data_IF_326544834749
#
_entry.id   IF_326544834749
#
_cell.length_a   1.000
_cell.length_b   1.000
_cell.length_c   1.000
_cell.angle_alpha   90.00
_cell.angle_beta   90.00
_cell.angle_gamma   90.00
#
_symmetry.space_group_name_H-M   'P 1'
#
loop_
_entity.id
_entity.type
_entity.pdbx_description
1 polymer ?
#
# COMPACT_ATOMS: atom_id res chain seq x y z
N UNK A 1 2.01 -10.11 -11.41
CA UNK A 1 2.19 -11.25 -10.44
C UNK A 1 2.73 -12.21 -11.35
N UNK A 2 4.11 -13.16 -10.69
CA UNK A 2 4.67 -14.17 -11.54
C UNK A 2 5.50 -14.90 -10.24
N UNK A 3 4.76 -15.20 -8.96
CA UNK A 3 5.14 -16.20 -8.04
C UNK A 3 4.16 -17.59 -7.61
N UNK A 4 5.23 -18.79 -8.36
CA UNK A 4 4.48 -19.98 -7.42
C UNK A 4 5.53 -20.66 -7.31
N UNK A 5 6.10 -21.26 -6.64
CA UNK A 5 6.66 -23.06 -6.84
C UNK A 5 5.12 -24.11 -6.75
N UNK A 6 5.58 -24.86 -8.07
CA UNK A 6 4.46 -25.90 -7.80
C UNK A 6 4.71 -26.92 -8.55
N UNK A 7 3.91 -28.06 -8.24
CA UNK A 7 3.96 -29.81 -8.27
C UNK A 7 4.26 -30.27 -9.58
N UNK A 8 4.90 -31.45 -9.72
CA UNK A 8 4.88 -31.83 -11.18
C UNK A 8 5.27 -31.67 -12.23
N UNK A 9 5.40 -32.83 -13.27
CA UNK A 9 5.49 -32.22 -14.66
C UNK A 9 4.56 -31.48 -15.27
N UNK A 10 3.90 -31.04 -15.02
CA UNK A 10 3.18 -29.82 -15.66
C UNK A 10 4.20 -28.56 -15.32
N UNK A 11 4.55 -28.30 -14.34
CA UNK A 11 5.57 -27.44 -13.65
C UNK A 11 7.32 -27.22 -14.39
N UNK A 12 7.85 -28.42 -14.98
CA UNK A 12 9.08 -28.29 -15.84
C UNK A 12 9.14 -26.93 -16.54
N UNK A 13 8.32 -26.09 -16.81
CA UNK A 13 8.04 -25.44 -17.68
C UNK A 13 8.15 -24.42 -17.22
N UNK A 14 7.97 -23.50 -15.63
CA UNK A 14 7.98 -22.76 -15.01
C UNK A 14 9.63 -22.20 -15.00
N UNK A 15 9.72 -20.84 -14.97
CA UNK A 15 10.96 -20.05 -14.76
C UNK A 15 10.60 -19.30 -13.46
N UNK A 16 12.02 -19.18 -12.48
CA UNK A 16 11.93 -18.15 -11.24
C UNK A 16 12.57 -17.18 -12.18
N UNK A 17 12.29 -16.01 -11.55
CA UNK A 17 12.85 -14.34 -11.50
C UNK A 17 13.29 -14.02 -10.69
N UNK A 18 14.59 -12.94 -10.75
CA UNK A 18 14.91 -12.38 -9.42
C UNK A 18 13.75 -11.02 -9.81
N UNK A 19 12.68 -10.64 -8.76
CA UNK A 19 12.12 -9.57 -9.06
C UNK A 19 12.31 -8.05 -8.23
N UNK A 20 12.55 -7.07 -8.31
CA UNK A 20 12.69 -5.72 -7.75
C UNK A 20 11.18 -4.80 -7.05
N UNK A 21 11.21 -4.75 -5.84
CA UNK A 21 9.93 -4.10 -5.38
C UNK A 21 10.49 -2.67 -6.08
N UNK A 22 9.51 -1.60 -6.91
CA UNK A 22 9.91 -0.67 -7.80
C UNK A 22 9.34 0.37 -6.57
N UNK A 23 8.69 0.51 -5.82
CA UNK A 23 7.59 1.07 -4.52
C UNK A 23 6.41 0.14 -4.35
N UNK A 24 5.30 0.56 -2.97
CA UNK A 24 4.56 0.14 -2.78
C UNK A 24 3.78 1.18 -1.90
N UNK A 25 2.94 1.24 -1.60
CA UNK A 25 2.00 2.10 -0.93
C UNK A 25 0.82 1.13 0.23
N UNK A 26 1.45 1.19 1.23
CA UNK A 26 0.85 0.66 2.26
C UNK A 26 -0.69 0.83 2.66
N UNK A 27 -0.97 1.98 2.17
CA UNK A 27 -2.15 2.49 2.88
C UNK A 27 -3.50 2.30 1.57
N UNK A 28 -2.69 1.61 0.08
CA UNK A 28 -3.88 0.95 -0.89
C UNK A 28 -3.34 -0.26 -0.97
N UNK A 29 -3.09 -1.12 0.29
CA UNK A 29 -2.10 -2.62 0.09
C UNK A 29 -1.41 -2.99 -1.85
N UNK A 30 -0.76 -2.01 -1.92
CA UNK A 30 -0.27 -2.43 -3.52
C UNK A 30 1.20 -1.91 -3.40
N UNK A 31 1.81 -3.11 -4.54
CA UNK A 31 3.19 -3.12 -4.60
C UNK A 31 3.22 -3.13 -6.11
N UNK A 32 4.41 -2.72 -6.18
CA UNK A 32 4.82 -2.62 -8.01
C UNK A 32 6.54 -3.31 -8.11
N UNK A 33 6.21 -4.66 -8.21
CA UNK A 33 7.53 -5.48 -8.70
C UNK A 33 8.06 -5.62 -10.15
N UNK A 34 9.12 -5.43 -10.23
CA UNK A 34 9.71 -5.64 -12.06
C UNK A 34 10.68 -6.33 -11.77
N UNK A 35 10.88 -7.17 -13.13
CA UNK A 35 12.11 -8.23 -14.04
C UNK A 35 12.90 -7.77 -14.66
N UNK A 36 13.88 -7.59 -15.04
CA UNK A 36 14.90 -7.12 -16.41
C UNK A 36 14.53 -7.73 -17.24
N UNK A 37 13.89 -7.53 -18.38
CA UNK A 37 13.63 -8.21 -19.46
C UNK A 37 14.39 -8.44 -19.73
N UNK A 38 15.78 -8.29 -20.01
CA UNK A 38 17.45 -9.23 -19.99
C UNK A 38 17.60 -10.02 -19.65
N UNK A 39 16.87 -10.43 -18.64
CA UNK A 39 17.72 -11.87 -17.34
C UNK A 39 16.31 -12.82 -17.63
N UNK A 40 14.56 -12.02 -18.70
CA UNK A 40 14.43 -12.95 -18.89
C UNK A 40 14.57 -13.78 -20.46
N UNK A 41 14.62 -14.97 -19.90
CA UNK A 41 14.54 -16.19 -21.49
C UNK A 41 13.68 -15.82 -22.26
N UNK A 42 13.90 -16.09 -23.77
CA UNK A 42 13.38 -15.64 -24.83
C UNK A 42 11.97 -16.28 -25.28
N UNK A 43 12.27 -17.55 -24.50
CA UNK A 43 10.82 -18.48 -24.54
C UNK A 43 9.70 -17.88 -23.87
N UNK A 44 10.19 -17.68 -22.57
CA UNK A 44 9.46 -17.03 -21.61
C UNK A 44 8.90 -15.62 -22.01
N UNK A 45 9.54 -14.51 -22.23
CA UNK A 45 9.22 -13.54 -22.65
C UNK A 45 7.93 -13.72 -24.25
N UNK A 46 8.50 -14.37 -25.19
CA UNK A 46 7.25 -14.95 -26.00
C UNK A 46 6.28 -15.78 -25.50
N UNK A 47 6.01 -15.86 -24.50
CA UNK A 47 5.26 -16.53 -23.77
C UNK A 47 4.15 -15.44 -22.87
N UNK A 48 4.38 -14.95 -22.49
CA UNK A 48 4.12 -13.35 -21.71
C UNK A 48 3.18 -12.53 -22.47
N UNK A 49 1.69 -12.53 -22.18
CA UNK A 49 0.62 -11.95 -22.30
C UNK A 49 0.10 -10.66 -21.25
N UNK A 50 0.19 -9.58 -21.74
CA UNK A 50 -0.30 -8.52 -20.88
C UNK A 50 -1.92 -8.80 -20.41
N UNK A 51 -2.75 -8.61 -19.62
CA UNK A 51 -3.55 -8.43 -19.04
C UNK A 51 -4.49 -7.03 -19.73
N UNK A 52 -5.23 -7.11 -20.35
CA UNK A 52 -6.11 -6.47 -20.28
C UNK A 52 -6.95 -5.50 -19.15
N UNK A 53 -7.07 -4.19 -18.65
CA UNK A 53 -7.29 -3.73 -17.36
C UNK A 53 -8.69 -2.97 -18.00
N UNK A 54 -9.64 -3.47 -17.73
CA UNK A 54 -11.25 -2.80 -17.37
C UNK A 54 -11.56 -1.97 -16.77
N UNK A 55 -12.55 -1.05 -16.38
CA UNK A 55 -13.45 0.30 -15.71
C UNK A 55 -13.96 -0.82 -14.63
N UNK A 56 -13.59 -0.66 -13.29
CA UNK A 56 -14.24 -1.18 -11.98
C UNK A 56 -15.51 -0.05 -11.76
N UNK A 57 -15.33 1.01 -12.34
CA UNK A 57 -16.51 1.86 -11.89
C UNK A 57 -17.67 1.52 -12.64
N UNK A 58 -17.32 0.91 -13.52
CA UNK A 58 -18.82 0.20 -14.62
C UNK A 58 -19.36 -1.26 -14.37
N UNK A 59 -18.68 -1.63 -13.29
CA UNK A 59 -19.39 -3.28 -12.97
C UNK A 59 -20.06 -3.01 -11.99
N UNK A 60 -21.17 -4.09 -11.83
CA UNK A 60 -22.36 -4.29 -11.68
C UNK A 60 -22.17 -5.07 -10.27
N UNK A 61 -23.30 -5.16 -9.46
CA UNK A 61 -23.66 -6.00 -8.42
C UNK A 61 -24.12 -6.81 -8.98
N UNK A 62 -23.71 -8.71 -8.60
CA UNK A 62 -24.87 -9.51 -9.42
C UNK A 62 -23.78 -9.72 -10.82
N UNK A 63 -22.86 -9.27 -10.99
CA UNK A 63 -21.89 -9.70 -12.72
C UNK A 63 -21.15 -10.84 -11.85
N UNK A 64 -20.87 -11.71 -12.93
CA UNK A 64 -20.28 -13.35 -12.75
C UNK A 64 -18.45 -12.29 -12.81
N UNK A 65 -17.84 -12.80 -11.78
CA UNK A 65 -16.51 -12.83 -11.69
C UNK A 65 -15.50 -14.09 -11.26
N UNK A 66 -14.12 -13.58 -12.06
CA UNK A 66 -12.99 -14.89 -12.16
C UNK A 66 -11.68 -14.41 -11.06
N UNK A 67 -11.83 -15.03 -9.98
CA UNK A 67 -10.49 -14.68 -9.21
C UNK A 67 -9.43 -15.78 -9.69
N UNK A 68 -8.11 -15.25 -10.17
CA UNK A 68 -7.47 -16.49 -10.15
C UNK A 68 -5.56 -16.13 -8.59
N UNK A 69 -5.10 -17.03 -8.88
CA UNK A 69 -3.92 -16.79 -8.13
C UNK A 69 -3.95 -18.37 -7.79
N UNK A 70 -2.45 -18.61 -6.74
CA UNK A 70 -1.88 -20.16 -6.39
C UNK A 70 -1.94 -20.16 -5.60
N UNK A 71 -3.31 -20.54 -4.87
CA UNK A 71 -3.62 -20.75 -3.52
C UNK A 71 -3.08 -21.60 -2.55
N UNK A 72 -2.61 -21.19 -1.70
CA UNK A 72 -1.28 -22.37 -0.82
C UNK A 72 -0.22 -22.78 -1.57
N UNK A 73 0.00 -21.83 -2.87
CA UNK A 73 0.79 -22.88 -3.77
C UNK A 73 1.25 -23.92 -4.05
N UNK A 74 -0.24 -24.63 -4.47
CA UNK A 74 -0.58 -25.94 -4.76
C UNK A 74 -0.62 -25.80 -6.15
N UNK A 75 -0.35 -24.43 -6.77
CA UNK A 75 -0.58 -23.93 -8.14
C UNK A 75 -1.54 -23.40 -8.80
N UNK A 76 -1.97 -23.07 -9.82
CA UNK A 76 -2.74 -22.12 -10.17
C UNK A 76 -4.12 -22.60 -9.76
N UNK A 77 -4.97 -21.22 -8.98
CA UNK A 77 -6.41 -21.92 -8.50
C UNK A 77 -7.30 -20.43 -9.14
N UNK A 78 -8.40 -21.39 -9.47
CA UNK A 78 -9.45 -20.49 -10.27
C UNK A 78 -10.96 -20.65 -9.10
N UNK A 79 -11.03 -19.54 -8.72
CA UNK A 79 -12.96 -19.26 -8.30
C UNK A 79 -13.84 -18.53 -8.57
N UNK A 80 -14.60 -18.63 -9.09
CA UNK A 80 -15.72 -17.78 -9.95
C UNK A 80 -16.61 -17.50 -8.69
N UNK A 81 -17.18 -16.21 -8.64
CA UNK A 81 -18.33 -15.97 -8.40
C UNK A 81 -19.02 -14.67 -8.54
N UNK A 82 -19.67 -13.70 -7.79
CA UNK A 82 -19.99 -12.67 -8.60
C UNK A 82 -19.80 -11.41 -7.59
N UNK A 83 -20.35 -9.90 -8.25
CA UNK A 83 -19.91 -9.05 -7.63
C UNK A 83 -20.91 -8.84 -6.18
N UNK A 84 -20.77 -8.99 -5.24
CA UNK A 84 -21.50 -8.28 -3.97
C UNK A 84 -22.40 -7.69 -3.65
N UNK A 85 -20.78 -6.46 -3.74
CA UNK A 85 -21.39 -5.03 -3.60
C UNK A 85 -20.11 -4.40 -4.09
N UNK A 86 -19.86 -2.93 -4.26
CA UNK A 86 -19.02 -1.96 -4.65
C UNK A 86 -19.14 -0.99 -3.83
N UNK A 87 -17.68 -0.18 -3.84
CA UNK A 87 -17.49 1.07 -3.00
C UNK A 87 -17.44 0.98 -1.26
N UNK A 88 -17.19 -0.59 -0.93
CA UNK A 88 -17.57 -0.66 0.39
C UNK A 88 -16.16 -0.11 1.01
N UNK A 89 -16.31 1.21 1.80
CA UNK A 89 -15.14 1.50 2.88
C UNK A 89 -15.23 0.37 3.89
N UNK A 90 -13.92 0.30 4.01
CA UNK A 90 -13.22 -1.01 4.50
C UNK A 90 -11.78 -0.18 5.96
N UNK A 91 -12.56 -0.55 6.72
CA UNK A 91 -11.41 0.08 8.00
C UNK A 91 -10.59 -0.96 8.30
N UNK A 92 -9.72 -1.30 7.87
CA UNK A 92 -8.09 -2.10 8.36
C UNK A 92 -7.76 -2.29 9.88
N UNK A 93 -8.27 -3.45 10.67
CA UNK A 93 -7.75 -3.38 11.76
C UNK A 93 -6.37 -3.70 11.66
N UNK A 94 -5.21 -3.54 12.38
CA UNK A 94 -4.18 -3.86 12.75
C UNK A 94 -3.67 -4.76 13.42
N UNK A 95 -3.09 -5.77 13.38
CA UNK A 95 -2.97 -7.24 14.46
C UNK A 95 -2.73 -6.52 15.82
N UNK A 96 -2.28 -5.45 16.05
CA UNK A 96 -1.93 -5.13 17.21
C UNK A 96 -3.24 -4.15 17.99
N UNK A 97 -4.36 -4.32 17.28
CA UNK A 97 -5.81 -3.83 17.93
C UNK A 97 -5.79 -1.93 17.57
N UNK A 98 -5.03 -1.44 16.79
CA UNK A 98 -4.87 -0.32 16.50
C UNK A 98 -5.71 -0.27 15.15
N UNK A 99 -7.14 0.36 15.40
CA UNK A 99 -8.19 0.72 14.32
C UNK A 99 -7.28 1.65 13.05
N UNK A 100 -6.42 0.86 12.15
CA UNK A 100 -5.88 1.97 11.13
C UNK A 100 -7.22 2.32 10.08
N UNK A 101 -7.58 3.63 10.44
CA UNK A 101 -8.63 4.02 9.49
C UNK A 101 -8.36 4.59 8.47
N UNK A 102 -7.24 3.17 7.18
CA UNK A 102 -7.69 3.61 6.09
C UNK A 102 -8.91 3.09 5.11
N UNK A 103 -9.64 4.21 5.02
CA UNK A 103 -10.83 4.16 4.25
C UNK A 103 -10.39 3.75 2.74
N UNK A 104 -10.55 2.79 2.44
CA UNK A 104 -9.97 1.61 1.04
C UNK A 104 -11.90 1.49 0.62
N UNK A 105 -12.04 1.96 -0.88
CA UNK A 105 -13.17 1.67 -1.12
C UNK A 105 -12.70 0.29 -1.85
N UNK A 106 -13.54 -0.77 -1.75
CA UNK A 106 -13.10 -2.13 -2.44
C UNK A 106 -14.39 -2.70 -2.99
N UNK A 107 -13.97 -3.80 -3.95
CA UNK A 107 -15.32 -4.82 -5.04
C UNK A 107 -15.39 -5.69 -3.64
N UNK A 108 -16.46 -5.86 -3.14
CA UNK A 108 -16.64 -7.03 -2.29
C UNK A 108 -17.50 -8.60 -3.51
N UNK A 109 -16.72 -9.38 -3.48
CA UNK A 109 -17.19 -11.08 -3.93
C UNK A 109 -17.29 -12.16 -2.99
N UNK A 110 -18.02 -13.14 -3.52
CA UNK A 110 -18.44 -14.27 -2.69
C UNK A 110 -17.29 -15.26 -3.52
N UNK A 111 -16.81 -14.48 -4.52
CA UNK A 111 -15.69 -15.74 -5.05
C UNK A 111 -14.51 -15.70 -3.75
N UNK A 112 -14.08 -16.91 -3.68
CA UNK A 112 -13.41 -17.41 -2.46
C UNK A 112 -11.45 -16.90 -2.91
N UNK A 113 -11.53 -15.81 -1.86
CA UNK A 113 -10.21 -14.87 -1.79
C UNK A 113 -9.63 -15.67 -0.38
N UNK A 114 -8.53 -16.50 -0.81
CA UNK A 114 -7.40 -17.02 0.23
C UNK A 114 -6.32 -16.64 0.26
N UNK A 115 -5.26 -16.65 1.08
CA UNK A 115 -3.83 -16.60 0.80
C UNK A 115 -3.18 -17.70 -0.27
N UNK A 116 -2.75 -16.63 -1.48
CA UNK A 116 -2.08 -17.58 -2.65
C UNK A 116 -3.02 -16.93 -3.89
N UNK A 117 -4.38 -16.49 -3.85
CA UNK A 117 -4.87 -15.68 -4.88
C UNK A 117 -4.41 -14.18 -4.47
N UNK A 118 -4.22 -13.42 -3.32
CA UNK A 118 -3.84 -12.26 -3.12
C UNK A 118 -2.97 -11.82 -3.86
N UNK A 119 -3.28 -10.56 -4.46
CA UNK A 119 -2.29 -9.72 -5.18
C UNK A 119 -2.73 -10.75 -6.88
N UNK A 120 -3.23 -11.75 -6.99
CA UNK A 120 -3.69 -12.17 -8.22
C UNK A 120 -5.21 -11.11 -8.50
N UNK A 121 -5.38 -11.25 -9.86
CA UNK A 121 -6.79 -10.69 -10.84
C UNK A 121 -8.01 -11.00 -10.17
N UNK A 122 -8.56 -10.23 -9.63
CA UNK A 122 -10.03 -10.23 -10.36
C UNK A 122 -10.64 -9.67 -11.83
N UNK A 123 -11.22 -11.01 -12.68
CA UNK A 123 -11.45 -10.29 -13.84
C UNK A 123 -13.17 -10.98 -13.95
N UNK A 124 -13.38 -9.51 -14.67
CA UNK A 124 -14.79 -9.62 -15.24
C UNK A 124 -15.11 -10.81 -16.53
N UNK A 125 -16.48 -10.99 -17.24
CA UNK A 125 -16.75 -12.30 -18.53
C UNK A 125 -15.87 -12.10 -19.82
N UNK A 126 -15.27 -10.62 -19.77
CA UNK A 126 -14.52 -10.25 -20.70
C UNK A 126 -12.86 -10.65 -20.73
N UNK A 127 -12.60 -10.88 -19.69
CA UNK A 127 -11.29 -11.55 -19.29
C UNK A 127 -10.44 -10.32 -18.86
N UNK A 128 -11.18 -8.63 -18.65
CA UNK A 128 -10.45 -7.38 -18.69
C UNK A 128 -10.63 -7.60 -16.97
N UNK A 129 -9.08 -7.10 -16.40
CA UNK A 129 -8.89 -7.05 -14.96
C UNK A 129 -9.58 -6.04 -14.07
N UNK A 130 -10.53 -5.86 -13.33
CA UNK A 130 -11.62 -4.95 -12.39
C UNK A 130 -11.19 -4.83 -11.10
N UNK A 131 -9.93 -5.62 -10.83
CA UNK A 131 -9.54 -5.73 -9.45
C UNK A 131 -7.95 -6.65 -9.04
N UNK A 132 -7.47 -6.35 -7.98
CA UNK A 132 -6.58 -6.88 -7.02
C UNK A 132 -6.82 -7.78 -6.00
N UNK A 133 -7.17 -9.10 -5.88
CA UNK A 133 -7.73 -9.72 -4.78
C UNK A 133 -6.77 -9.39 -3.82
N UNK A 134 -7.16 -9.04 -2.37
CA UNK A 134 -6.56 -8.50 -1.12
C UNK A 134 -7.11 -9.61 0.49
N UNK A 135 -6.94 -10.87 0.34
CA UNK A 135 -7.12 -11.76 1.33
C UNK A 135 -6.39 -10.85 2.64
N UNK A 136 -5.56 -10.13 2.68
CA UNK A 136 -5.53 -9.00 4.06
C UNK A 136 -6.39 -8.35 4.71
N UNK A 137 -7.70 -7.61 3.71
CA UNK A 137 -8.96 -6.76 3.25
C UNK A 137 -9.94 -8.00 4.01
N UNK A 138 -9.73 -9.51 3.86
CA UNK A 138 -11.25 -10.16 4.46
C UNK A 138 -11.16 -10.44 6.15
N UNK A 139 -11.70 -10.08 7.12
CA UNK A 139 -12.25 -10.19 7.85
C UNK A 139 -12.48 -12.01 8.23
N UNK A 140 -11.42 -12.67 8.98
CA UNK A 140 -10.67 -13.71 9.18
C UNK A 140 -12.22 -14.88 9.40
N UNK A 141 -13.12 -14.36 9.63
CA UNK A 141 -14.48 -15.03 10.31
C UNK A 141 -15.65 -15.13 9.20
N UNK A 142 -15.94 -14.80 8.34
CA UNK A 142 -16.84 -14.48 7.68
C UNK A 142 -16.72 -15.11 6.21
N UNK A 143 -16.97 -16.24 6.08
CA UNK A 143 -16.84 -17.25 4.88
C UNK A 143 -18.47 -16.76 3.89
N UNK A 144 -17.68 -16.69 2.56
CA UNK A 144 -18.38 -16.17 1.45
C UNK A 144 -18.18 -15.02 1.29
N UNK A 145 -16.83 -13.97 2.02
CA UNK A 145 -16.98 -12.81 1.46
C UNK A 145 -15.67 -12.30 1.58
N UNK A 146 -15.25 -12.25 0.18
CA UNK A 146 -13.80 -12.08 -0.44
C UNK A 146 -13.87 -10.31 -0.74
N UNK A 147 -12.76 -9.44 -0.46
CA UNK A 147 -12.79 -8.43 -1.40
C UNK A 147 -10.95 -8.30 -2.82
N UNK A 148 -11.50 -7.18 -3.54
CA UNK A 148 -10.72 -6.79 -4.33
C UNK A 148 -10.66 -5.22 -4.11
N UNK A 149 -9.02 -4.55 -4.21
CA UNK A 149 -9.13 -3.27 -4.58
C UNK A 149 -9.38 -3.11 -6.14
N UNK A 150 -10.11 -1.69 -6.31
CA UNK A 150 -11.18 -1.52 -7.84
C UNK A 150 -9.71 -1.31 -8.58
N UNK A 151 -9.80 -1.82 -9.78
CA UNK A 151 -8.29 -1.48 -10.60
C UNK A 151 -8.36 0.25 -11.35
N UNK A 152 -9.62 0.55 -10.89
CA UNK A 152 -9.51 2.15 -11.58
C UNK A 152 -9.42 3.16 -10.58
N UNK A 153 -8.91 2.62 -9.19
CA UNK A 153 -8.84 3.26 -7.80
C UNK A 153 -7.14 2.65 -8.04
N UNK A 154 -6.79 1.49 -8.25
CA UNK A 154 -5.51 1.14 -7.67
C UNK A 154 -4.64 1.31 -8.74
N UNK A 155 -5.24 1.92 -10.33
CA UNK A 155 -4.31 2.38 -11.73
C UNK A 155 -3.79 3.44 -11.77
N UNK A 156 -3.53 5.04 -10.29
CA UNK A 156 -3.55 6.38 -10.19
C UNK A 156 -2.10 6.01 -9.53
N UNK A 157 -2.31 4.61 -8.23
CA UNK A 157 -1.16 4.38 -7.97
C UNK A 157 -0.08 3.40 -8.22
N UNK A 158 -0.54 2.26 -9.47
CA UNK A 158 0.46 1.87 -9.72
C UNK A 158 1.53 2.68 -10.99
N UNK A 159 0.63 3.57 -11.66
CA UNK A 159 1.09 4.62 -12.28
C UNK A 159 2.64 5.80 -11.77
N UNK A 160 2.23 5.84 -10.56
CA UNK A 160 3.06 6.50 -9.32
C UNK A 160 4.19 5.80 -8.89
N UNK A 161 3.99 4.79 -8.48
CA UNK A 161 5.23 3.74 -8.17
C UNK A 161 5.85 3.18 -9.62
N UNK A 162 5.36 3.12 -10.37
CA UNK A 162 5.95 2.34 -11.66
C UNK A 162 7.16 3.83 -12.34
N UNK A 163 6.81 4.96 -12.05
CA UNK A 163 7.43 5.92 -12.66
C UNK A 163 8.38 6.95 -11.23
N UNK A 164 8.61 5.97 -9.82
CA UNK A 164 9.07 6.38 -8.85
C UNK A 164 10.41 5.92 -9.44
N UNK A 165 11.45 6.66 -8.63
CA UNK A 165 12.82 6.58 -8.70
C UNK A 165 13.27 5.43 -7.46
N UNK A 166 13.63 4.25 -7.72
CA UNK A 166 14.21 2.90 -7.23
C UNK A 166 15.27 4.28 -6.50
N UNK A 167 15.33 4.52 -5.08
CA UNK A 167 16.14 4.95 -4.46
C UNK A 167 17.17 4.17 -2.83
N UNK A 168 18.14 4.15 -3.50
CA UNK A 168 19.29 3.33 -2.19
C UNK A 168 18.84 4.16 -0.83
N UNK A 169 19.34 3.43 -0.03
CA UNK A 169 18.87 3.83 1.26
C UNK A 169 19.78 4.95 1.48
N UNK A 170 20.96 5.21 0.79
CA UNK A 170 21.84 6.53 0.94
C UNK A 170 22.15 7.47 -0.15
N UNK A 171 20.40 7.57 -0.41
CA UNK A 171 19.86 8.69 -1.06
C UNK A 171 18.19 8.93 -0.55
N UNK A 172 17.65 7.87 -0.08
CA UNK A 172 16.19 8.26 0.78
C UNK A 172 16.52 9.64 1.58
N UNK A 173 14.89 10.39 1.58
CA UNK A 173 15.63 11.09 2.39
C UNK A 173 14.19 10.73 3.73
N UNK A 174 14.62 11.23 4.93
CA UNK A 174 14.36 11.52 6.70
C UNK A 174 13.79 12.26 7.63
N UNK A 175 13.09 12.12 7.79
CA UNK A 175 12.65 13.48 8.80
C UNK A 175 13.43 13.53 10.27
N UNK A 176 13.56 12.55 10.00
CA UNK A 176 14.33 12.43 11.72
C UNK A 176 13.76 12.37 13.27
N UNK A 177 12.63 11.43 13.05
CA UNK A 177 12.01 11.60 13.70
C UNK A 177 11.66 10.54 14.44
N UNK A 178 11.52 9.79 15.81
CA UNK A 178 10.04 8.37 16.37
C UNK A 178 9.14 9.30 16.32
N UNK A 179 7.71 8.74 15.99
CA UNK A 179 6.65 8.36 16.35
C UNK A 179 5.55 7.28 16.20
N UNK A 180 4.23 7.67 16.78
CA UNK A 180 3.45 6.43 16.55
C UNK A 180 2.07 6.86 16.17
N UNK A 181 1.44 5.61 15.88
CA UNK A 181 0.10 5.94 14.37
C UNK A 181 -0.70 6.62 16.16
N UNK A 182 -1.16 7.79 15.74
CA UNK A 182 -2.73 7.52 16.80
C UNK A 182 -3.33 7.01 16.66
N UNK A 183 -4.14 6.29 17.56
CA UNK A 183 -5.19 4.98 18.14
C UNK A 183 -6.71 5.80 18.03
N UNK A 184 -7.85 4.97 17.58
CA UNK A 184 -9.02 5.56 17.97
C UNK A 184 -8.95 5.57 18.70
N UNK A 185 -8.51 4.73 19.83
CA UNK A 185 -9.47 5.42 21.57
C UNK A 185 -8.32 6.82 21.83
N UNK A 186 -7.14 7.17 21.33
CA UNK A 186 -6.17 8.57 21.49
C UNK A 186 -7.32 9.69 20.50
N UNK A 187 -8.18 9.45 19.64
CA UNK A 187 -8.77 10.27 18.62
C UNK A 187 -10.46 10.24 19.44
N UNK A 188 -10.97 9.45 20.04
CA UNK A 188 -12.34 9.39 21.15
C UNK A 188 -11.59 10.62 21.99
N UNK A 189 -10.29 10.71 22.66
CA UNK A 189 -9.83 12.05 23.47
C UNK A 189 -9.24 13.46 22.60
N UNK A 190 -10.23 13.49 21.36
CA UNK A 190 -10.14 14.67 20.51
C UNK A 190 -8.45 14.81 19.97
N UNK A 191 -7.99 13.75 19.61
CA UNK A 191 -6.33 13.55 19.25
C UNK A 191 -6.51 13.66 17.95
N UNK A 192 -6.49 14.75 17.10
CA UNK A 192 -6.64 14.06 15.75
C UNK A 192 -5.65 13.04 14.89
N UNK A 193 -6.01 12.55 13.59
CA UNK A 193 -5.92 11.10 12.99
C UNK A 193 -4.28 11.50 12.35
N UNK A 194 -3.25 11.21 12.52
CA UNK A 194 -1.76 10.67 12.06
C UNK A 194 -0.83 10.42 13.09
N UNK A 195 0.13 11.29 12.55
CA UNK A 195 1.32 10.36 13.34
C UNK A 195 1.54 11.35 14.45
N UNK A 196 1.72 10.69 15.92
CA UNK A 196 2.20 11.34 16.82
C UNK A 196 3.68 11.54 16.73
N UNK A 197 4.52 12.60 17.23
CA UNK A 197 6.04 12.89 16.87
C UNK A 197 6.20 12.10 18.82
N UNK A 198 7.02 11.40 18.98
CA UNK A 198 7.26 10.88 20.28
C UNK A 198 8.51 11.92 20.37
N UNK A 199 9.53 11.49 19.59
CA UNK A 199 10.82 12.32 19.92
C UNK A 199 11.21 12.96 18.52
N UNK A 200 12.01 14.22 18.60
CA UNK A 200 12.86 14.22 17.15
C UNK A 200 14.23 14.30 17.41
N UNK A 201 14.92 14.15 16.09
CA UNK A 201 16.37 13.68 15.87
C UNK A 201 17.04 15.02 16.33
N UNK A 202 17.84 15.28 17.12
CA UNK A 202 18.75 17.02 17.27
C UNK A 202 19.08 17.09 16.24
N UNK A 203 19.29 18.69 15.68
CA UNK A 203 19.96 18.76 14.26
C UNK A 203 19.25 17.84 12.91
N UNK A 204 18.13 17.45 13.24
CA UNK A 204 17.82 16.37 12.01
C UNK A 204 16.85 17.89 11.45
N UNK A 205 16.06 17.07 10.80
CA UNK A 205 15.39 17.36 9.09
C UNK A 205 13.98 18.13 9.99
N UNK A 206 13.35 17.51 10.58
CA UNK A 206 12.45 17.56 11.65
C UNK A 206 12.53 18.67 12.55
N UNK A 207 13.42 18.69 13.18
CA UNK A 207 14.11 19.58 14.32
C UNK A 207 14.87 21.28 13.50
N UNK A 208 15.23 21.24 12.39
CA UNK A 208 15.78 22.25 11.84
C UNK A 208 14.34 23.20 11.30
N UNK A 209 13.13 22.32 11.12
CA UNK A 209 11.96 23.00 10.11
C UNK A 209 10.99 23.14 11.74
N UNK A 210 11.57 22.83 13.02
CA UNK A 210 10.32 23.55 14.29
C UNK A 210 9.77 22.53 14.57
N UNK A 211 9.79 20.89 13.63
CA UNK A 211 8.35 19.99 14.32
C UNK A 211 9.02 20.05 15.95
N UNK A 212 8.40 19.35 17.14
CA UNK A 212 8.12 19.44 17.95
C UNK A 212 7.96 18.31 18.59
N UNK A 213 8.19 17.18 19.84
CA UNK A 213 7.67 16.35 20.59
C UNK A 213 5.78 17.15 20.96
N UNK A 214 5.26 15.98 20.57
CA UNK A 214 3.68 16.15 20.55
C UNK A 214 2.94 17.06 19.49
N UNK A 215 3.59 17.38 18.81
CA UNK A 215 3.04 17.20 17.15
C UNK A 215 2.51 16.25 16.69
N UNK A 216 1.38 16.11 16.18
CA UNK A 216 0.45 15.41 15.31
C UNK A 216 0.27 15.70 13.83
N UNK A 217 1.97 14.67 12.86
CA UNK A 217 1.30 14.96 11.35
C UNK A 217 0.44 14.44 10.69
N UNK A 218 -0.34 15.11 10.31
CA UNK A 218 -1.52 14.83 9.03
C UNK A 218 -0.94 14.56 7.66
N UNK A 219 -0.13 15.41 7.07
CA UNK A 219 -0.04 14.84 5.78
C UNK A 219 1.68 15.42 5.20
N UNK A 220 1.80 15.17 4.19
CA UNK A 220 3.26 15.39 3.59
C UNK A 220 2.97 15.20 1.93
N UNK A 221 3.38 16.82 1.40
CA UNK A 221 3.20 17.55 0.28
C UNK A 221 1.43 17.18 0.01
N UNK A 222 0.87 17.59 1.07
CA UNK A 222 -0.94 17.74 1.18
C UNK A 222 -1.12 16.04 0.72
N UNK A 223 -0.49 14.98 1.23
CA UNK A 223 -0.81 14.02 0.90
C UNK A 223 -1.17 13.30 1.88
N UNK A 224 -2.45 12.87 2.86
CA UNK A 224 -2.35 12.14 3.77
C UNK A 224 -1.95 11.23 4.57
N UNK A 225 -1.39 11.41 5.22
CA UNK A 225 -0.60 10.29 6.31
C UNK A 225 -1.56 10.09 7.53
N UNK A 226 -2.02 8.43 7.92
CA UNK A 226 -2.35 8.16 9.12
C UNK A 226 -1.83 7.12 9.85
N UNK A 227 -0.50 7.00 9.47
CA UNK A 227 0.48 6.03 10.08
C UNK A 227 1.67 6.01 9.89
N UNK A 228 2.29 5.82 10.59
CA UNK A 228 4.12 6.31 11.25
C UNK A 228 4.84 5.45 9.49
N UNK A 229 3.86 4.58 9.28
CA UNK A 229 4.77 3.31 8.28
C UNK A 229 4.61 3.97 7.12
N UNK A 230 3.03 4.85 6.64
CA UNK A 230 2.85 5.56 5.72
C UNK A 230 3.81 7.14 6.08
N UNK A 231 3.76 7.61 6.74
CA UNK A 231 4.72 8.54 6.94
C UNK A 231 6.38 7.98 6.30
N UNK A 232 7.01 7.18 6.69
CA UNK A 232 8.24 6.68 6.78
C UNK A 232 7.90 6.85 5.29
N UNK A 233 7.21 5.41 4.14
CA UNK A 233 7.12 5.43 3.32
C UNK A 233 7.26 6.74 1.90
N UNK A 234 6.08 7.63 2.64
CA UNK A 234 6.23 9.05 1.79
C UNK A 234 7.11 9.20 2.11
N UNK A 235 7.91 9.48 2.95
CA UNK A 235 9.10 10.68 3.22
C UNK A 235 10.78 10.20 2.09
N UNK A 236 10.49 8.26 2.52
CA UNK A 236 12.03 7.61 1.97
C UNK A 236 11.62 8.06 0.13
N UNK A 237 10.45 8.01 0.29
CA UNK A 237 9.67 8.08 -1.55
C UNK A 237 10.88 9.32 -2.49
N UNK A 238 11.33 10.25 -1.72
CA UNK A 238 11.53 11.51 -2.04
C UNK A 238 13.52 11.32 -1.87
N UNK A 239 14.28 12.51 -2.61
CA UNK A 239 15.75 12.09 -1.84
C UNK A 239 15.94 12.80 -0.94
N UNK A 240 17.13 12.51 -0.30
CA UNK A 240 17.67 13.91 0.80
C UNK A 240 18.01 14.78 -0.02
N UNK A 241 17.78 15.75 0.27
CA UNK A 241 18.01 17.33 0.19
C UNK A 241 16.43 17.94 -0.75
N UNK A 242 15.68 17.33 -1.00
CA UNK A 242 14.30 17.38 -1.29
C UNK A 242 13.57 18.46 -0.41
N UNK A 243 12.87 19.70 -0.55
CA UNK A 243 12.31 20.05 0.36
C UNK A 243 10.68 19.70 0.03
N UNK A 244 10.00 19.45 1.35
CA UNK A 244 8.51 18.57 1.16
C UNK A 244 7.59 19.69 2.62
N UNK A 245 6.49 19.84 2.06
CA UNK A 245 5.75 20.36 3.14
C UNK A 245 5.56 19.30 4.14
N UNK A 246 5.14 19.86 5.29
CA UNK A 246 4.25 19.00 6.29
C UNK A 246 3.30 19.60 7.13
N UNK A 247 2.24 19.06 6.86
CA UNK A 247 0.48 19.61 7.39
C UNK A 247 1.08 18.81 9.10
N UNK A 248 0.97 19.19 10.18
CA UNK A 248 1.06 18.83 11.41
C UNK A 248 -0.13 19.69 12.36
N UNK A 249 -0.89 18.95 12.77
CA UNK A 249 -1.48 19.66 14.27
C UNK A 249 -0.62 20.08 15.31
N UNK A 250 -0.97 20.96 15.93
CA UNK A 250 -0.05 21.08 17.42
C UNK A 250 -1.13 21.89 18.73
N UNK A 251 -1.05 21.05 19.51
CA UNK A 251 -2.01 21.46 20.69
C UNK A 251 -1.72 22.59 21.14
N UNK A 252 -2.19 23.71 21.14
CA UNK A 252 -1.96 25.18 22.46
C UNK A 252 -3.56 25.15 22.76
N UNK A 253 -3.03 25.82 24.01
CA UNK A 253 -4.21 25.74 25.03
C UNK A 253 -5.24 25.21 25.17
N UNK A 254 -5.45 23.38 24.70
CA UNK A 254 -6.24 22.30 24.71
C UNK A 254 -6.71 22.05 23.43
N UNK A 255 -6.65 22.87 22.40
CA UNK A 255 -7.15 23.03 21.24
C UNK A 255 -6.01 22.08 20.12
N UNK A 256 -5.98 22.07 18.98
CA UNK A 256 -5.38 21.33 17.84
C UNK A 256 -5.43 22.71 16.84
N UNK A 257 -4.24 23.19 16.40
CA UNK A 257 -4.27 24.40 15.52
C UNK A 257 -3.08 23.79 14.73
N UNK A 258 -3.77 23.39 13.03
CA UNK A 258 -2.89 23.38 12.00
C UNK A 258 -1.83 24.08 11.12
N UNK A 259 -0.86 23.65 11.10
CA UNK A 259 0.80 24.54 10.79
C UNK A 259 1.25 23.51 9.85
N UNK A 260 1.48 24.32 8.90
CA UNK A 260 2.66 24.33 7.60
C UNK A 260 3.69 24.15 7.77
N UNK A 261 4.88 23.15 7.65
CA UNK A 261 6.14 23.31 7.59
C UNK A 261 7.15 23.06 6.73
N UNK A 262 7.71 23.52 5.84
CA UNK A 262 8.63 23.14 4.73
C UNK A 262 9.91 22.77 5.36
N UNK A 263 10.08 21.37 5.29
CA UNK A 263 11.22 20.23 5.85
C UNK A 263 12.22 20.10 4.18
N UNK A 264 13.23 20.69 4.77
CA UNK A 264 14.66 19.91 4.29
C UNK A 264 14.88 18.41 4.65
N UNK A 265 14.49 17.46 3.64
CA UNK A 265 15.02 15.59 3.68
C UNK A 265 15.95 15.74 4.07
N UNK A 266 16.71 14.78 4.86
CA UNK A 266 18.22 14.61 5.70
C UNK A 266 18.69 13.19 5.21
N UNK A 267 19.58 12.97 4.60
CA UNK A 267 19.85 11.22 4.57
C UNK A 267 19.99 10.30 5.61
N UNK A 268 20.18 9.31 6.12
CA UNK A 268 20.51 8.21 7.17
C UNK A 268 21.14 8.17 8.34
N UNK A 269 22.08 8.97 7.56
CA UNK A 269 23.51 9.32 8.56
C UNK A 269 23.32 10.53 9.61
N UNK A 270 22.08 11.23 9.26
CA UNK A 270 21.74 12.22 10.76
C UNK A 270 20.60 11.43 11.46
N UNK A 271 20.47 10.38 11.78
CA UNK A 271 19.42 9.91 12.74
C UNK A 271 20.03 9.94 13.82
N UNK A 272 20.57 10.52 14.48
CA UNK A 272 21.59 10.01 16.13
C UNK A 272 20.42 9.07 17.02
N UNK A 273 20.25 7.85 16.12
CA UNK A 273 19.56 6.73 17.37
C UNK A 273 18.38 5.88 16.70
N UNK A 274 17.64 7.28 15.88
CA UNK A 274 16.50 7.29 15.58
C UNK A 274 16.36 6.92 14.51
N UNK A 275 15.81 5.54 13.78
CA UNK A 275 15.44 4.51 12.73
C UNK A 275 13.56 4.62 12.96
#
# INVERSE_FOLDING_TARGET
VLGSRGLGDVYKRQEVYDAKTKGNDSSADLAVIAVKLKDIKKSTLNSIRISTLGDSSESKVGEMVVAIGNALGYGQSVTVGYVSAKDREITEQSEDGSAQSSKMKVIQTDAAINPGNSGGPLLNMRGEVIGINSSKIAASSVEGVGYSIPISEATPIIDELMNREVLTDAQKGYLGISGKTVTEEASNFNMPEGVYVAEVSKDGAADKAGIKQGDIITAINGIKVTTIESLKEKANSYKKGTKVKITLKRSDNGSYVEKELDVTLQGSGSLNGLQ
#
